data_IF_503803073941
#
_entry.id   IF_503803073941
#
_cell.length_a   1.000
_cell.length_b   1.000
_cell.length_c   1.000
_cell.angle_alpha   90.00
_cell.angle_beta   90.00
_cell.angle_gamma   90.00
#
_symmetry.space_group_name_H-M   'P 1'
#
loop_
_entity.id
_entity.type
_entity.pdbx_description
1 polymer ?
#
# COMPACT_ATOMS: atom_id res chain seq x y z
N UNK A 1 -4.42 -23.59 13.39
CA UNK A 1 -3.48 -22.43 12.88
C UNK A 1 -4.08 -21.33 11.44
N UNK A 2 -4.37 -20.60 12.01
CA UNK A 2 -5.25 -19.80 11.17
C UNK A 2 -4.03 -18.70 10.80
N UNK A 3 -3.05 -18.80 10.01
CA UNK A 3 -2.77 -18.02 9.01
C UNK A 3 -3.45 -16.99 8.67
N UNK A 4 -3.55 -16.17 8.90
CA UNK A 4 -4.22 -14.84 8.55
C UNK A 4 -3.49 -14.16 7.79
N UNK A 5 -2.42 -14.55 6.61
CA UNK A 5 -1.74 -14.21 5.72
C UNK A 5 -2.57 -12.52 4.93
N UNK A 6 -3.08 -11.78 5.42
CA UNK A 6 -4.06 -10.83 4.67
C UNK A 6 -3.18 -9.77 3.96
N UNK A 7 -2.45 -10.20 3.39
CA UNK A 7 -1.67 -9.08 2.41
C UNK A 7 -3.02 -8.78 1.61
N UNK A 8 -3.59 -7.55 1.77
CA UNK A 8 -5.23 -6.90 1.16
C UNK A 8 -3.93 -6.11 0.35
N UNK A 9 -4.78 -5.57 -0.82
CA UNK A 9 -4.56 -4.65 -1.89
C UNK A 9 -4.41 -3.26 -1.13
N UNK A 10 -3.29 -2.47 -1.35
CA UNK A 10 -3.16 -1.15 -0.54
C UNK A 10 -4.46 0.00 -0.86
N UNK A 11 -4.92 -0.13 -2.29
CA UNK A 11 -5.07 0.50 -3.22
C UNK A 11 -7.12 0.28 -2.79
N UNK A 12 -7.55 -1.22 -3.44
CA UNK A 12 -8.20 -1.92 -3.38
C UNK A 12 -9.24 -2.47 -2.30
N UNK A 13 -8.41 -2.68 -1.40
CA UNK A 13 -8.28 -3.87 -0.28
C UNK A 13 -8.72 -4.81 -0.23
N UNK A 14 -8.68 -5.60 -1.54
CA UNK A 14 -8.99 -7.03 -1.91
C UNK A 14 -8.02 -7.75 -1.42
N UNK A 15 -8.54 -8.91 -0.85
CA UNK A 15 -7.41 -10.07 -0.32
C UNK A 15 -6.58 -10.53 -1.76
N UNK A 16 -5.30 -10.35 -1.42
CA UNK A 16 -4.47 -10.97 -2.12
C UNK A 16 -3.64 -12.36 -2.02
N UNK A 17 -3.26 -13.32 -2.90
CA UNK A 17 -2.77 -14.31 -3.17
C UNK A 17 -1.44 -14.07 -2.71
N UNK A 18 -0.60 -15.02 -2.31
CA UNK A 18 0.78 -14.94 -2.51
C UNK A 18 1.48 -14.83 -3.36
N UNK A 19 1.17 -15.56 -4.69
CA UNK A 19 1.30 -15.39 -5.77
C UNK A 19 0.65 -13.92 -6.62
N UNK A 20 -0.24 -13.24 -6.44
CA UNK A 20 -0.72 -12.36 -7.77
C UNK A 20 -0.74 -11.03 -6.40
N UNK A 21 0.34 -10.68 -6.33
CA UNK A 21 0.42 -9.25 -6.04
C UNK A 21 2.45 -8.75 -6.46
N UNK A 22 2.53 -7.43 -6.23
CA UNK A 22 3.79 -6.95 -6.66
C UNK A 22 4.10 -6.24 -5.30
N UNK A 23 4.86 -5.67 -4.80
CA UNK A 23 5.71 -4.64 -4.09
C UNK A 23 5.32 -3.40 -4.52
N UNK A 24 4.69 -2.25 -4.23
CA UNK A 24 5.17 -1.27 -4.67
C UNK A 24 6.74 -0.52 -4.03
N UNK A 25 7.17 0.11 -4.39
CA UNK A 25 8.34 0.08 -3.55
C UNK A 25 8.52 1.38 -3.33
N UNK A 26 7.78 2.40 -3.76
CA UNK A 26 7.77 3.57 -3.15
C UNK A 26 6.81 3.93 -1.93
N UNK A 27 5.80 3.08 -1.39
CA UNK A 27 5.24 2.97 -0.10
C UNK A 27 5.31 2.35 0.37
N UNK A 28 6.15 0.68 -0.02
CA UNK A 28 6.41 -0.40 0.59
C UNK A 28 5.16 -1.62 0.90
N UNK A 29 4.16 -1.16 0.29
CA UNK A 29 2.68 -1.57 0.12
C UNK A 29 2.50 -2.94 -0.97
N UNK A 30 1.65 -3.84 -0.32
CA UNK A 30 1.30 -5.24 -1.55
C UNK A 30 0.36 -4.22 -2.46
N UNK A 31 0.21 -4.69 -3.95
CA UNK A 31 -0.73 -3.97 -4.59
C UNK A 31 -1.03 -5.30 -5.68
N UNK A 32 -2.52 -5.02 -5.90
CA UNK A 32 -2.98 -6.57 -6.66
C UNK A 32 -2.89 -6.06 -8.11
N UNK A 33 -2.36 -6.97 -8.94
CA UNK A 33 -1.71 -6.87 -10.51
C UNK A 33 -2.76 -5.91 -11.27
N UNK A 34 -3.97 -5.94 -11.11
CA UNK A 34 -5.05 -4.94 -11.20
C UNK A 34 -4.45 -3.78 -11.59
N UNK A 35 -4.34 -3.28 -9.97
CA UNK A 35 -4.18 -1.57 -9.50
C UNK A 35 -2.01 -1.45 -10.01
N UNK A 36 -1.53 -3.02 -10.29
CA UNK A 36 -0.46 -2.27 -10.47
C UNK A 36 -0.26 -1.33 -11.85
N UNK A 37 0.49 -0.44 -11.87
CA UNK A 37 0.72 0.56 -12.88
C UNK A 37 -0.50 1.32 -12.97
N UNK A 38 -1.65 1.05 -12.61
CA UNK A 38 -2.66 2.15 -12.80
C UNK A 38 -2.46 3.23 -12.06
N UNK A 39 -3.57 4.07 -12.83
CA UNK A 39 -3.50 6.03 -11.81
C UNK A 39 -3.98 5.77 -10.38
N UNK A 40 -4.78 4.95 -10.16
CA UNK A 40 -5.63 4.39 -8.68
C UNK A 40 -4.20 4.17 -7.78
N UNK A 41 -3.17 3.65 -8.04
CA UNK A 41 -2.28 3.32 -7.24
C UNK A 41 -1.14 4.47 -7.18
N UNK A 42 -0.76 5.11 -8.43
CA UNK A 42 0.00 6.60 -7.95
C UNK A 42 -0.81 7.11 -7.31
N UNK A 43 -2.10 8.03 -7.41
CA UNK A 43 -2.88 8.17 -6.22
C UNK A 43 -2.66 8.46 -5.16
N UNK A 44 -3.02 6.99 -4.99
CA UNK A 44 -2.92 5.97 -3.52
C UNK A 44 -1.52 6.32 -2.53
N UNK A 45 -0.24 6.08 -3.77
CA UNK A 45 0.90 6.11 -3.16
C UNK A 45 1.32 8.12 -2.80
N UNK A 46 1.11 8.60 -3.59
CA UNK A 46 0.83 10.30 -3.47
C UNK A 46 0.08 10.52 -2.23
N UNK A 47 -1.10 10.35 -1.96
CA UNK A 47 -2.12 9.96 -0.67
C UNK A 47 -1.00 9.61 0.98
N UNK A 48 -0.43 8.19 0.12
CA UNK A 48 0.25 7.53 1.45
C UNK A 48 1.57 8.49 2.03
N UNK A 49 1.83 9.07 0.97
CA UNK A 49 3.45 10.03 1.09
C UNK A 49 3.06 11.14 1.57
N UNK A 50 2.13 11.59 1.17
CA UNK A 50 1.49 13.08 1.75
C UNK A 50 1.31 13.09 3.09
N UNK A 51 0.55 11.66 3.73
CA UNK A 51 -0.13 11.46 5.06
C UNK A 51 1.29 11.12 6.14
N UNK A 52 2.37 10.47 5.50
CA UNK A 52 3.51 10.41 6.10
C UNK A 52 3.94 11.32 6.27
N UNK A 53 4.35 12.58 5.52
CA UNK A 53 4.78 13.99 5.75
C UNK A 53 4.20 14.69 6.93
N UNK A 54 3.07 14.66 6.94
CA UNK A 54 2.10 15.48 7.76
C UNK A 54 2.59 15.06 9.06
N UNK A 55 2.69 13.63 9.37
CA UNK A 55 3.02 12.98 10.71
C UNK A 55 4.50 13.08 10.95
N UNK A 56 5.37 13.82 10.29
CA UNK A 56 6.66 13.80 10.56
C UNK A 56 6.68 15.25 11.26
N UNK A 57 5.79 15.56 12.12
CA UNK A 57 6.07 16.84 13.03
C UNK A 57 5.59 16.03 14.49
N UNK A 58 6.41 15.28 14.33
CA UNK A 58 6.66 14.99 15.93
C UNK A 58 7.88 15.44 16.75
N UNK A 59 7.09 16.49 16.93
CA UNK A 59 7.44 18.07 18.42
C UNK A 59 8.69 17.03 18.71
N UNK A 60 10.20 17.58 18.45
CA UNK A 60 10.89 18.00 19.16
C UNK A 60 10.57 18.81 20.16
N UNK A 61 10.19 18.98 21.58
CA UNK A 61 10.45 19.81 21.91
C UNK A 61 11.72 19.80 22.50
#
# INVERSE_FOLDING_TARGET
>A
MEIQDNHRCFVCKSTLKKDQYRMNTSVMKPVCLQCAGSEKEKQSEENLLDSLADGLVCGCI
#
